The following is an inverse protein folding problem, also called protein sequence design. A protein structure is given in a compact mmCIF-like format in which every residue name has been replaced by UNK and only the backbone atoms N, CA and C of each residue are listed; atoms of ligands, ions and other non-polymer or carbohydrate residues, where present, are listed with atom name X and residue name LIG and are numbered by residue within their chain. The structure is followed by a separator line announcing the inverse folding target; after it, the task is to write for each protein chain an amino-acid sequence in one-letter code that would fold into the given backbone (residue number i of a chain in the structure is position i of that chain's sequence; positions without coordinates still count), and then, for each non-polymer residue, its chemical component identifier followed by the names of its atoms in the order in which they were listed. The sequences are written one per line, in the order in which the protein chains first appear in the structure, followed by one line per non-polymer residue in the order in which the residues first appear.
data_IF_999662119725
#
_entry.id   IF_999662119725
#
_cell.length_a   1.000
_cell.length_b   1.000
_cell.length_c   1.000
_cell.angle_alpha   90.00
_cell.angle_beta   90.00
_cell.angle_gamma   90.00
#
_symmetry.space_group_name_H-M   'P 1'
#
loop_
_entity.id
_entity.type
_entity.pdbx_description
1 polymer ?
#
# COMPACT_ATOMS: atom_id res chain seq x y z
N UNK A 1 15.08 -15.62 17.80
CA UNK A 1 15.20 -15.90 19.63
C UNK A 1 14.01 -16.93 19.73
N UNK A 2 12.73 -16.57 19.93
CA UNK A 2 11.27 -17.62 19.48
C UNK A 2 11.54 -18.53 18.63
N UNK A 3 11.54 -18.38 17.20
CA UNK A 3 11.95 -19.22 16.80
C UNK A 3 12.74 -20.86 16.89
N UNK A 4 13.43 -19.90 17.36
CA UNK A 4 14.83 -21.10 17.67
C UNK A 4 14.14 -21.98 18.66
N UNK A 5 13.63 -21.13 19.83
CA UNK A 5 12.93 -21.98 21.42
C UNK A 5 11.65 -22.73 20.89
N UNK A 6 10.73 -22.07 20.18
CA UNK A 6 9.57 -22.83 20.04
C UNK A 6 9.33 -23.22 18.44
N UNK A 7 10.43 -23.57 17.56
CA UNK A 7 10.09 -23.89 16.31
C UNK A 7 8.65 -23.33 15.48
N UNK A 8 8.86 -23.64 14.43
CA UNK A 8 8.25 -22.49 13.15
C UNK A 8 7.14 -23.01 12.92
N UNK A 9 6.05 -24.27 13.77
CA UNK A 9 5.14 -24.66 13.28
C UNK A 9 3.72 -23.81 14.12
N UNK A 10 3.98 -23.18 14.95
CA UNK A 10 3.84 -22.60 15.93
C UNK A 10 4.20 -20.81 15.93
N UNK A 11 5.15 -20.18 15.11
CA UNK A 11 5.45 -18.93 15.40
C UNK A 11 5.18 -18.75 13.58
N UNK A 12 4.57 -17.32 13.57
CA UNK A 12 4.87 -16.62 12.34
C UNK A 12 6.07 -15.60 12.01
N UNK A 13 6.36 -15.19 10.99
CA UNK A 13 7.35 -14.09 10.87
C UNK A 13 6.16 -12.46 10.66
N UNK A 14 6.90 -11.90 11.15
CA UNK A 14 6.64 -10.55 11.52
C UNK A 14 7.69 -9.20 10.99
N UNK A 15 7.17 -9.13 9.75
CA UNK A 15 8.60 -8.05 9.34
C UNK A 15 7.41 -6.63 8.59
N UNK A 16 8.43 -5.74 8.64
CA UNK A 16 8.10 -4.38 8.82
C UNK A 16 8.52 -3.95 7.07
N UNK A 17 7.66 -4.54 5.94
CA UNK A 17 8.15 -4.81 4.61
C UNK A 17 8.07 -3.82 3.73
N UNK A 18 6.91 -2.76 4.51
CA UNK A 18 6.96 -1.05 3.62
C UNK A 18 8.38 -0.25 3.65
N UNK A 19 9.26 -0.28 2.83
CA UNK A 19 9.84 0.94 2.67
C UNK A 19 9.70 2.15 2.57
N UNK A 20 9.21 3.15 4.38
CA UNK A 20 8.43 4.04 4.56
C UNK A 20 10.06 5.18 4.45
N UNK A 21 9.57 6.03 3.42
CA UNK A 21 10.19 7.21 3.03
C UNK A 21 9.74 8.62 3.82
N UNK A 22 11.01 9.34 4.02
CA UNK A 22 11.30 10.46 5.18
C UNK A 22 9.70 11.64 4.57
N UNK A 23 9.73 11.48 3.55
CA UNK A 23 8.69 12.59 2.67
C UNK A 23 7.92 11.74 1.95
N UNK A 24 6.84 12.05 1.56
CA UNK A 24 5.99 11.69 0.97
C UNK A 24 6.08 11.58 -1.03
N UNK A 25 7.02 12.75 -1.02
CA UNK A 25 7.74 13.28 -2.27
C UNK A 25 8.87 12.54 -2.83
N UNK A 26 9.45 11.66 -1.91
CA UNK A 26 10.30 10.73 -2.25
C UNK A 26 10.23 9.70 -2.82
N UNK A 27 9.00 8.42 -2.32
CA UNK A 27 8.79 7.79 -2.32
C UNK A 27 9.33 7.32 -4.09
N UNK A 28 9.94 6.39 -4.74
CA UNK A 28 10.06 5.57 -5.46
C UNK A 28 8.89 5.15 -6.91
N UNK A 29 8.33 5.65 -8.18
CA UNK A 29 7.28 4.71 -8.54
C UNK A 29 6.51 4.08 -8.16
N UNK A 30 8.01 2.46 -8.03
CA UNK A 30 7.62 1.49 -8.04
C UNK A 30 8.64 0.69 -6.68
N UNK A 31 8.24 0.03 -6.52
CA UNK A 31 9.10 -0.58 -4.88
C UNK A 31 8.78 -2.05 -4.59
N UNK A 32 9.73 -2.96 -4.34
CA UNK A 32 9.32 -4.71 -3.74
C UNK A 32 9.19 -4.20 -2.33
N UNK A 33 7.60 -4.85 -2.21
CA UNK A 33 7.42 -5.09 -0.86
C UNK A 33 8.07 -6.59 -0.14
N UNK A 34 7.38 -7.52 -0.45
CA UNK A 34 7.64 -8.83 0.26
C UNK A 34 7.10 -10.17 -0.62
N UNK A 35 8.00 -11.42 -0.53
CA UNK A 35 7.74 -12.86 -0.62
C UNK A 35 7.05 -13.54 0.52
N UNK A 36 6.93 -12.74 1.38
CA UNK A 36 6.50 -13.76 2.87
C UNK A 36 5.29 -14.25 2.36
N UNK A 37 3.88 -13.78 1.28
CA UNK A 37 3.17 -15.04 0.76
C UNK A 37 3.56 -16.46 0.69
N UNK A 38 4.14 -16.45 -0.16
CA UNK A 38 5.31 -17.60 -0.25
C UNK A 38 5.81 -18.44 0.37
N UNK A 39 6.77 -17.90 1.14
CA UNK A 39 7.85 -18.11 1.47
C UNK A 39 7.79 -18.92 3.49
N UNK A 40 6.44 -18.34 3.85
CA UNK A 40 5.80 -18.93 5.13
C UNK A 40 5.62 -20.15 4.69
N UNK A 41 4.80 -20.44 4.12
CA UNK A 41 4.50 -22.04 3.93
C UNK A 41 5.85 -22.96 3.82
N UNK A 42 7.15 -22.60 3.15
CA UNK A 42 8.41 -22.95 2.68
C UNK A 42 9.17 -23.36 4.12
N UNK A 43 8.86 -22.41 4.54
CA UNK A 43 9.57 -22.59 6.54
C UNK A 43 8.89 -23.37 7.08
N UNK A 44 7.45 -23.71 6.72
CA UNK A 44 6.69 -24.73 7.38
C UNK A 44 6.26 -24.06 8.75
N UNK A 45 5.98 -22.34 8.24
CA UNK A 45 4.86 -21.71 9.35
C UNK A 45 3.81 -21.77 9.08
N UNK A 46 2.43 -21.41 10.22
CA UNK A 46 1.41 -21.26 10.19
C UNK A 46 1.07 -20.03 9.07
N UNK A 47 1.94 -18.56 9.15
CA UNK A 47 1.30 -17.39 8.29
C UNK A 47 2.60 -16.71 8.55
N UNK A 48 2.34 -15.30 7.99
CA UNK A 48 3.20 -14.28 8.39
C UNK A 48 2.37 -13.34 8.21
N UNK A 49 3.06 -11.96 8.65
CA UNK A 49 2.75 -10.76 9.46
C UNK A 49 3.35 -9.84 8.25
N UNK A 50 2.93 -8.91 7.37
CA UNK A 50 3.50 -7.95 6.78
C UNK A 50 3.43 -6.56 7.15
N UNK A 51 2.73 -6.23 8.43
CA UNK A 51 1.68 -5.00 9.09
C UNK A 51 0.98 -4.25 7.95
N UNK A 52 1.43 -3.50 7.02
CA UNK A 52 0.69 -3.28 5.57
C UNK A 52 1.60 -2.73 5.26
N UNK A 53 0.78 -1.82 4.25
CA UNK A 53 1.98 -0.66 3.19
C UNK A 53 1.89 0.93 3.88
N UNK A 54 1.74 0.91 4.99
CA UNK A 54 2.03 1.93 6.00
C UNK A 54 3.05 1.21 6.39
N UNK A 55 4.17 2.45 7.26
CA UNK A 55 5.03 2.54 8.19
C UNK A 55 4.84 2.23 9.24
N UNK A 56 5.09 1.15 10.44
CA UNK A 56 5.11 0.39 11.20
C UNK A 56 5.34 1.21 12.63
N UNK A 57 6.07 2.43 12.39
CA UNK A 57 5.86 3.74 13.35
C UNK A 57 5.34 5.12 13.09
N UNK A 58 4.50 5.41 13.72
CA UNK A 58 3.77 6.80 13.79
C UNK A 58 5.24 7.90 13.30
N UNK A 59 4.98 8.40 12.29
CA UNK A 59 6.64 9.64 12.38
C UNK A 59 6.02 10.81 13.15
N UNK A 60 7.04 11.53 13.76
CA UNK A 60 6.85 12.58 14.38
C UNK A 60 6.15 13.91 13.48
N UNK A 61 5.25 14.41 13.70
CA UNK A 61 4.64 15.27 13.00
C UNK A 61 3.17 15.38 12.32
N UNK A 62 2.44 16.50 13.03
CA UNK A 62 1.33 16.50 11.97
C UNK A 62 1.26 18.05 11.29
N UNK A 63 1.71 18.35 10.72
CA UNK A 63 2.10 19.51 9.41
C UNK A 63 1.07 18.78 8.24
N UNK A 64 0.82 20.34 7.50
CA UNK A 64 0.00 19.98 6.20
C UNK A 64 1.00 18.29 5.57
N UNK A 65 0.89 17.83 5.13
CA UNK A 65 1.57 17.06 3.96
C UNK A 65 1.80 18.03 2.47
N UNK A 66 3.23 17.82 2.52
CA UNK A 66 4.15 18.63 1.14
C UNK A 66 3.26 18.12 0.06
N UNK A 67 3.51 16.68 -0.10
CA UNK A 67 2.81 16.13 -1.04
C UNK A 67 1.61 14.86 -0.52
N UNK A 68 0.60 14.42 -1.10
CA UNK A 68 -0.06 13.04 -1.01
C UNK A 68 0.76 11.78 -2.02
N UNK A 69 0.95 10.67 -0.62
CA UNK A 69 0.65 9.68 -1.84
C UNK A 69 -0.14 8.93 -1.58
N UNK A 70 -0.51 7.62 -2.48
CA UNK A 70 -1.40 6.44 -2.18
C UNK A 70 -0.42 5.66 -2.84
N UNK A 71 -0.29 4.46 -1.84
CA UNK A 71 0.65 3.13 -2.13
C UNK A 71 -0.45 1.85 -2.52
N UNK A 72 -0.52 1.32 -3.75
CA UNK A 72 -1.14 0.13 -3.99
C UNK A 72 0.08 -1.06 -4.35
N UNK A 73 -0.76 -2.10 -3.64
CA UNK A 73 0.25 -3.28 -4.11
C UNK A 73 -0.32 -3.98 -5.02
N UNK A 74 0.64 -4.57 -5.61
CA UNK A 74 0.16 -5.75 -6.82
C UNK A 74 0.95 -6.79 -6.77
N UNK A 75 0.92 -7.81 -7.60
CA UNK A 75 1.60 -8.70 -7.63
C UNK A 75 2.18 -8.89 -8.80
N UNK A 76 4.07 -8.63 -8.79
CA UNK A 76 4.61 -9.23 -9.93
C UNK A 76 5.08 -10.69 -9.92
N UNK A 77 4.17 -11.06 -11.20
CA UNK A 77 4.80 -12.64 -10.88
C UNK A 77 3.47 -13.44 -9.65
N UNK A 78 4.32 -14.63 -9.43
CA UNK A 78 3.23 -15.42 -8.09
C UNK A 78 3.93 -15.38 -7.26
N UNK A 79 5.32 -14.60 -7.30
CA UNK A 79 6.38 -15.26 -5.95
C UNK A 79 6.67 -13.73 -5.38
N UNK A 80 5.94 -12.25 -5.64
CA UNK A 80 6.83 -11.44 -5.47
C UNK A 80 5.33 -10.34 -5.51
N UNK A 81 5.25 -9.63 -3.82
CA UNK A 81 4.47 -8.53 -3.98
C UNK A 81 5.39 -6.95 -4.15
N UNK A 82 4.71 -6.33 -5.35
CA UNK A 82 5.12 -5.11 -5.07
C UNK A 82 4.14 -3.80 -4.25
N UNK A 83 4.55 -2.62 -4.71
CA UNK A 83 4.10 -1.54 -3.80
C UNK A 83 4.08 -0.51 -5.01
N UNK A 84 3.34 0.24 -5.99
CA UNK A 84 3.25 1.60 -6.81
C UNK A 84 2.68 2.65 -5.82
N UNK A 85 3.67 3.61 -6.40
CA UNK A 85 3.72 4.81 -5.56
C UNK A 85 2.64 5.96 -6.23
N UNK A 86 1.72 6.04 -5.75
CA UNK A 86 0.93 7.58 -6.41
C UNK A 86 1.24 9.08 -6.08
N UNK A 87 1.96 9.56 -6.76
CA UNK A 87 2.45 10.93 -5.74
C UNK A 87 1.28 12.07 -6.69
N UNK A 88 0.61 13.22 -5.35
CA UNK A 88 0.18 14.33 -6.15
C UNK A 88 1.56 15.33 -6.46
N UNK A 89 0.36 16.07 -7.82
CA UNK A 89 1.76 17.05 -8.60
C UNK A 89 1.92 18.15 -7.71
N UNK A 90 0.88 18.39 -6.68
CA UNK A 90 1.34 20.02 -5.62
C UNK A 90 2.23 19.34 -4.64
N UNK A 91 3.49 19.88 -4.15
CA UNK A 91 4.17 19.66 -3.87
C UNK A 91 4.40 20.28 -2.44
N UNK A 92 4.32 21.52 -2.42
CA UNK A 92 4.13 22.60 -1.22
C UNK A 92 3.08 22.55 -0.32
N UNK A 93 3.90 22.41 0.97
CA UNK A 93 2.89 22.09 2.48
C UNK A 93 2.01 23.27 2.29
N UNK A 94 2.09 24.44 1.70
CA UNK A 94 1.37 25.48 2.35
C UNK A 94 0.39 26.20 0.60
N UNK A 95 0.36 24.53 0.23
CA UNK A 95 -0.50 25.10 -0.88
C UNK A 95 -1.37 23.74 -1.26
N UNK A 96 -2.76 23.91 -1.90
CA UNK A 96 -3.72 23.08 -2.35
C UNK A 96 -4.05 22.33 -1.14
N UNK A 97 -5.53 21.65 -1.17
CA UNK A 97 -5.84 21.10 0.06
C UNK A 97 -5.67 19.74 0.18
N UNK A 98 -5.30 19.03 0.92
CA UNK A 98 -4.97 17.53 1.20
C UNK A 98 -6.15 16.47 0.61
N UNK A 99 -7.24 17.02 -0.01
CA UNK A 99 -8.51 16.32 -0.85
C UNK A 99 -7.81 17.11 -2.11
N UNK A 100 -7.39 17.73 -2.82
CA UNK A 100 -7.20 18.14 -3.57
C UNK A 100 -6.03 17.37 -4.47
N UNK A 101 -4.79 17.08 -3.84
CA UNK A 101 -3.79 16.40 -3.59
C UNK A 101 -4.11 14.88 -3.77
N UNK A 102 -5.10 14.63 -3.24
CA UNK A 102 -5.48 13.06 -2.75
C UNK A 102 -6.24 12.97 -4.45
N UNK A 103 -6.95 14.07 -5.00
CA UNK A 103 -7.42 13.82 -6.52
C UNK A 103 -6.34 13.69 -7.67
N UNK A 104 -5.25 14.22 -7.45
CA UNK A 104 -4.34 14.51 -8.76
C UNK A 104 -3.39 12.93 -8.52
N UNK A 105 -3.05 12.29 -7.49
CA UNK A 105 -2.50 11.36 -7.02
C UNK A 105 -3.65 10.11 -7.61
N UNK A 106 -4.63 10.17 -7.19
CA UNK A 106 -5.70 9.44 -8.17
C UNK A 106 -5.98 9.64 -9.37
N UNK A 107 -6.05 10.74 -10.31
CA UNK A 107 -5.83 10.87 -11.50
C UNK A 107 -4.47 9.57 -12.42
N UNK A 108 -3.39 10.13 -11.89
CA UNK A 108 -2.47 9.15 -11.82
C UNK A 108 -2.33 7.32 -11.78
N UNK A 109 -3.21 7.53 -10.44
CA UNK A 109 -3.97 5.42 -10.72
C UNK A 109 -4.38 5.29 -11.48
N UNK A 110 -5.58 6.02 -11.98
CA UNK A 110 -6.47 5.69 -12.80
C UNK A 110 -5.72 5.79 -14.52
N UNK A 111 -4.88 6.77 -14.65
CA UNK A 111 -4.35 6.72 -15.90
C UNK A 111 -3.26 5.39 -15.50
N UNK A 112 -2.78 4.85 -15.03
CA UNK A 112 -1.50 3.86 -14.75
C UNK A 112 -2.69 2.39 -14.90
N UNK A 113 -3.92 2.19 -14.52
CA UNK A 113 -4.98 1.67 -14.55
C UNK A 113 -5.29 1.23 -16.15
N UNK A 114 -5.46 2.42 -16.80
CA UNK A 114 -6.21 2.36 -17.95
C UNK A 114 -4.81 1.88 -18.78
N UNK A 115 -3.52 2.18 -18.55
CA UNK A 115 -2.43 1.59 -19.12
C UNK A 115 -2.38 -0.06 -19.42
N UNK A 116 -2.66 -0.34 -18.03
CA UNK A 116 -2.30 -1.72 -17.46
C UNK A 116 -3.57 -2.04 -16.52
N UNK A 117 -4.39 -2.80 -17.66
CA UNK A 117 -5.73 -2.91 -17.02
C UNK A 117 -6.15 -4.02 -15.90
N UNK A 118 -5.01 -4.96 -15.59
CA UNK A 118 -5.21 -6.53 -15.17
C UNK A 118 -3.93 -6.14 -13.50
N UNK A 119 -3.24 -4.81 -13.85
CA UNK A 119 -2.31 -4.36 -12.74
C UNK A 119 -2.62 -4.76 -11.49
N UNK A 120 -3.59 -4.16 -11.14
CA UNK A 120 -4.73 -4.18 -9.74
C UNK A 120 -5.46 -5.13 -9.41
N UNK A 121 -5.71 -5.49 -8.40
CA UNK A 121 -6.58 -6.34 -7.99
C UNK A 121 -7.95 -5.49 -7.97
N UNK A 122 -9.08 -5.79 -7.89
CA UNK A 122 -10.27 -5.33 -7.45
C UNK A 122 -10.45 -5.61 -6.02
N UNK A 123 -10.81 -4.72 -5.76
CA UNK A 123 -10.92 -4.77 -4.52
C UNK A 123 -11.83 -3.50 -4.37
N UNK A 124 -12.49 -3.69 -3.12
CA UNK A 124 -13.38 -3.00 -1.95
C UNK A 124 -12.82 -1.14 -1.71
N UNK A 125 -11.34 -1.48 -1.32
CA UNK A 125 -10.59 -0.13 -1.63
C UNK A 125 -10.37 0.62 -2.80
N UNK A 126 -9.86 -0.29 -4.05
CA UNK A 126 -9.93 0.47 -4.90
C UNK A 126 -11.30 1.02 -5.83
N UNK A 127 -12.73 0.09 -5.70
CA UNK A 127 -13.90 0.75 -5.80
C UNK A 127 -14.02 1.83 -5.20
N UNK A 128 -13.87 2.14 -4.01
CA UNK A 128 -13.74 3.42 -3.31
C UNK A 128 -13.05 4.54 -3.35
N UNK A 129 -11.80 4.05 -4.43
CA UNK A 129 -10.82 4.93 -4.46
C UNK A 129 -11.57 5.88 -6.17
N UNK A 130 -12.29 4.56 -6.97
CA UNK A 130 -12.90 4.69 -8.10
C UNK A 130 -14.04 5.90 -7.54
N UNK A 131 -14.82 5.58 -6.52
CA UNK A 131 -15.68 6.79 -6.58
C UNK A 131 -15.76 7.77 -6.37
N UNK A 132 -14.18 8.04 -5.26
CA UNK A 132 -14.05 9.41 -5.07
C UNK A 132 -13.49 10.05 -6.42
N UNK A 133 -12.81 9.61 -7.07
CA UNK A 133 -12.42 10.20 -8.26
C UNK A 133 -13.39 10.25 -9.36
N UNK A 134 -14.53 9.42 -9.58
CA UNK A 134 -15.81 10.04 -10.30
C UNK A 134 -16.79 11.03 -10.03
N UNK A 135 -16.79 11.08 -8.54
CA UNK A 135 -17.83 12.15 -7.72
C UNK A 135 -16.66 13.62 -8.24
N UNK A 136 -15.20 13.62 -8.17
CA UNK A 136 -14.26 14.70 -7.98
C UNK A 136 -14.23 15.33 -6.36
N UNK A 137 -15.14 14.07 -5.25
CA UNK A 137 -15.21 14.48 -4.23
C UNK A 137 -14.01 14.39 -3.20
N UNK A 138 -13.72 15.30 -2.73
CA UNK A 138 -12.07 15.74 -1.39
C UNK A 138 -12.56 14.69 -0.49
N UNK A 139 -11.78 13.18 -0.43
CA UNK A 139 -11.73 12.60 0.89
C UNK A 139 -10.74 13.03 1.87
N UNK A 140 -10.80 12.60 3.01
CA UNK A 140 -9.94 12.70 3.99
C UNK A 140 -8.61 11.64 3.93
N UNK A 141 -7.21 12.25 4.52
CA UNK A 141 -6.12 11.14 4.28
C UNK A 141 -6.14 10.01 5.57
N UNK A 142 -7.40 10.10 6.57
CA UNK A 142 -7.54 8.62 6.89
C UNK A 142 -8.83 8.22 6.11
N UNK A 143 -9.61 8.68 5.29
CA UNK A 143 -10.08 7.49 4.58
C UNK A 143 -9.33 6.79 3.24
N UNK A 144 -8.61 7.81 2.86
CA UNK A 144 -6.96 7.27 2.00
C UNK A 144 -6.53 6.20 2.30
N UNK A 145 -6.27 6.60 3.74
CA UNK A 145 -5.34 5.05 3.85
C UNK A 145 -6.22 3.43 4.23
N UNK A 146 -7.39 4.00 4.79
CA UNK A 146 -7.69 2.85 4.66
C UNK A 146 -8.58 2.39 3.26
N UNK A 147 -8.57 2.56 2.21
CA UNK A 147 -9.16 2.56 0.98
C UNK A 147 -7.36 2.00 0.47
N UNK A 148 -6.27 1.74 0.50
CA UNK A 148 -5.02 1.94 0.94
C UNK A 148 -5.08 0.16 1.64
N UNK A 149 -4.72 0.31 2.92
CA UNK A 149 -5.05 -1.19 3.57
C UNK A 149 -6.07 -1.85 2.94
N UNK A 150 -7.30 -1.73 2.47
CA UNK A 150 -8.12 -2.58 2.26
C UNK A 150 -7.93 -3.59 1.08
N UNK A 151 -7.25 -2.49 -0.34
CA UNK A 151 -6.77 -3.06 -1.41
C UNK A 151 -5.53 -3.99 -1.19
N UNK A 152 -4.76 -3.31 0.24
CA UNK A 152 -3.66 -4.21 0.23
C UNK A 152 -3.96 -5.56 1.12
N UNK A 153 -4.96 -5.40 1.66
CA UNK A 153 -5.81 -7.25 2.25
C UNK A 153 -6.40 -8.02 1.22
N UNK A 154 -6.80 -7.78 0.18
CA UNK A 154 -7.44 -8.30 -0.75
C UNK A 154 -6.60 -8.68 -2.04
N UNK A 155 -5.56 -8.03 -1.98
CA UNK A 155 -4.40 -8.19 -2.90
C UNK A 155 -3.44 -9.56 -2.38
N UNK A 156 -3.34 -9.33 -0.93
CA UNK A 156 -2.76 -10.34 -0.34
C UNK A 156 -3.46 -11.37 -0.27
N UNK A 157 -4.58 -11.57 0.45
CA UNK A 157 -5.43 -12.47 0.55
C UNK A 157 -5.47 -13.82 -0.88
N UNK A 158 -5.77 -12.97 -2.19
CA UNK A 158 -5.68 -12.68 -3.52
C UNK A 158 -4.26 -14.01 -4.08
N UNK A 159 -3.25 -13.35 -3.38
CA UNK A 159 -2.05 -14.35 -3.68
C UNK A 159 -2.15 -15.62 -2.94
N UNK A 160 -2.90 -15.66 -2.04
CA UNK A 160 -2.77 -16.76 -1.27
C UNK A 160 -3.82 -18.14 -1.48
N UNK A 161 -4.32 -17.25 -2.79
CA UNK A 161 -5.46 -18.14 -3.39
C UNK A 161 -7.18 -18.02 -2.70
N UNK A 162 -6.73 -17.47 -1.74
CA UNK A 162 -8.74 -17.38 -1.26
C UNK A 162 -9.39 -16.69 -2.18
#
# INVERSE_FOLDING_TARGET
MYAAELGPTITVDVEDSFSAQSRNADYPEDDWFSDAHVTFAEDGRPGFADFTILPAMPQPGGGPAGAVSLHLSWENGSDRLHVQHFLSDERDRNLGSAGGKILEALAHLQAERARHPSKFRASPGLAAFDLVHAQRHATSLVKSKQYQISHHIYTVAAALGA
#
